data_IF_443657020950
#
_entry.id   IF_443657020950
#
_cell.length_a   1.000
_cell.length_b   1.000
_cell.length_c   1.000
_cell.angle_alpha   90.00
_cell.angle_beta   90.00
_cell.angle_gamma   90.00
#
_symmetry.space_group_name_H-M   'P 1'
#
loop_
_entity.id
_entity.type
_entity.pdbx_description
1 polymer ?
#
# COMPACT_ATOMS: atom_id res chain seq x y z
N UNK A 1 -9.45 32.54 29.16
CA UNK A 1 -8.07 34.06 29.15
C UNK A 1 -6.97 34.06 27.97
N UNK A 2 -6.90 35.21 27.50
CA UNK A 2 -5.82 35.21 25.95
C UNK A 2 -4.76 35.50 26.37
N UNK A 3 -3.93 35.18 25.92
CA UNK A 3 -2.12 35.81 25.34
C UNK A 3 -1.77 35.27 24.32
N UNK A 4 -1.72 36.89 23.65
CA UNK A 4 -1.42 36.51 21.94
C UNK A 4 0.19 36.76 22.00
N UNK A 5 0.57 36.88 21.33
CA UNK A 5 2.25 36.82 21.40
C UNK A 5 2.60 36.93 19.81
N UNK A 6 2.62 37.99 19.21
CA UNK A 6 3.14 38.41 17.99
C UNK A 6 4.38 39.29 17.77
N UNK A 7 5.36 38.62 17.17
CA UNK A 7 6.98 38.94 16.93
C UNK A 7 7.17 39.57 15.92
N UNK A 8 6.95 40.39 15.04
CA UNK A 8 7.63 41.18 14.02
C UNK A 8 8.83 42.02 13.81
N UNK A 9 9.96 41.61 12.95
CA UNK A 9 10.46 42.95 12.19
C UNK A 9 11.99 42.33 11.70
N UNK A 10 11.68 41.90 10.06
CA UNK A 10 12.40 42.83 8.84
C UNK A 10 13.36 43.41 9.28
N UNK A 11 14.26 43.11 8.56
CA UNK A 11 14.50 43.51 6.96
C UNK A 11 15.77 43.11 6.52
N UNK A 12 15.58 42.23 4.81
CA UNK A 12 17.34 43.83 3.82
C UNK A 12 16.86 43.32 2.77
N UNK A 13 17.11 44.95 2.39
CA UNK A 13 16.73 44.71 0.61
C UNK A 13 18.14 44.74 -0.34
N UNK A 14 18.71 44.32 -1.05
CA UNK A 14 19.29 44.47 -2.31
C UNK A 14 19.14 43.48 -3.81
N UNK A 15 19.17 43.75 -4.97
CA UNK A 15 18.90 44.36 -5.47
C UNK A 15 19.43 44.04 -7.37
N UNK A 16 18.66 45.03 -8.18
CA UNK A 16 18.95 44.63 -9.21
C UNK A 16 19.07 43.79 -10.46
N UNK A 17 19.03 43.52 -11.87
CA UNK A 17 18.38 44.65 -12.90
C UNK A 17 17.72 43.59 -14.14
N UNK A 18 16.99 44.34 -14.73
CA UNK A 18 16.75 43.52 -15.95
C UNK A 18 17.59 44.10 -17.15
N UNK A 19 16.90 42.43 -18.28
CA UNK A 19 17.32 42.41 -19.63
C UNK A 19 16.15 42.28 -20.44
N UNK A 20 15.82 43.30 -21.13
CA UNK A 20 15.23 43.32 -22.26
C UNK A 20 16.08 44.06 -23.02
N UNK A 21 15.63 43.32 -24.82
CA UNK A 21 16.16 43.36 -25.85
C UNK A 21 14.90 43.16 -27.05
N UNK A 22 14.52 44.04 -27.36
CA UNK A 22 13.18 44.03 -28.61
C UNK A 22 14.17 43.91 -29.84
N UNK A 23 13.85 43.71 -30.83
CA UNK A 23 13.63 44.11 -32.02
C UNK A 23 12.88 42.92 -33.42
N UNK A 24 11.61 43.96 -33.73
CA UNK A 24 11.18 42.80 -35.04
C UNK A 24 11.43 43.03 -36.24
N UNK A 25 10.81 42.61 -37.28
CA UNK A 25 10.06 41.65 -38.07
C UNK A 25 10.49 41.60 -39.67
N UNK A 26 10.14 40.43 -40.27
CA UNK A 26 10.10 40.31 -41.84
C UNK A 26 9.99 39.41 -42.14
N UNK A 27 8.80 39.60 -42.99
CA UNK A 27 7.92 38.20 -43.48
C UNK A 27 8.31 37.60 -44.94
N UNK A 28 7.50 36.19 -44.66
CA UNK A 28 7.33 35.78 -46.22
C UNK A 28 7.04 34.38 -46.05
N UNK A 29 5.29 34.08 -46.70
CA UNK A 29 4.68 33.06 -46.84
C UNK A 29 5.44 32.52 -48.07
N UNK A 30 5.15 30.64 -47.61
CA UNK A 30 4.16 30.19 -48.07
C UNK A 30 4.19 28.36 -47.83
N UNK A 31 3.21 27.82 -48.19
CA UNK A 31 3.22 26.44 -47.85
C UNK A 31 3.48 24.84 -47.98
N UNK A 32 3.93 23.95 -46.83
CA UNK A 32 4.13 22.69 -47.66
C UNK A 32 3.59 21.61 -46.51
N UNK A 33 2.19 20.65 -46.29
CA UNK A 33 1.82 19.42 -46.38
C UNK A 33 1.95 19.58 -44.91
N UNK A 34 0.33 19.05 -44.65
CA UNK A 34 0.06 18.13 -43.44
C UNK A 34 0.38 16.67 -43.46
N UNK A 35 1.10 16.22 -42.38
CA UNK A 35 1.00 14.75 -42.22
C UNK A 35 0.86 14.87 -40.42
N UNK A 36 -0.17 14.19 -40.19
CA UNK A 36 -0.48 13.89 -38.68
C UNK A 36 0.05 12.14 -38.34
N UNK A 37 1.23 12.61 -37.98
CA UNK A 37 1.63 11.23 -37.32
C UNK A 37 1.03 10.94 -36.48
N UNK A 38 0.03 9.93 -36.60
CA UNK A 38 -0.84 8.87 -35.36
C UNK A 38 -0.11 8.36 -34.80
N UNK A 39 0.25 8.63 -34.00
CA UNK A 39 1.19 7.68 -32.95
C UNK A 39 0.18 6.55 -32.59
N UNK A 40 0.70 5.39 -32.65
CA UNK A 40 -0.65 4.17 -32.13
C UNK A 40 -0.77 4.99 -30.70
N UNK A 41 -2.10 5.10 -30.33
CA UNK A 41 -2.34 5.12 -28.82
C UNK A 41 -2.42 4.04 -28.44
N UNK A 42 -1.81 2.91 -27.87
CA UNK A 42 -1.62 1.64 -27.29
C UNK A 42 -2.05 1.86 -26.02
N UNK A 43 -3.82 1.69 -26.43
CA UNK A 43 -4.55 1.17 -25.65
C UNK A 43 -4.56 -0.46 -24.45
N UNK A 44 -3.73 0.20 -23.49
CA UNK A 44 -3.29 -0.55 -22.85
C UNK A 44 -4.78 -1.28 -22.46
N UNK A 45 -5.29 -2.23 -22.73
CA UNK A 45 -6.22 -3.38 -21.95
C UNK A 45 -5.81 -3.46 -20.33
N UNK A 46 -6.98 -1.96 -19.81
CA UNK A 46 -6.76 -2.18 -18.17
C UNK A 46 -7.51 -3.73 -17.76
N UNK A 47 -6.20 -4.62 -17.34
CA UNK A 47 -6.63 -5.83 -16.73
C UNK A 47 -8.01 -5.60 -15.84
N UNK A 48 -8.94 -5.74 -16.34
CA UNK A 48 -10.29 -5.10 -15.60
C UNK A 48 -10.47 -6.61 -14.50
N UNK A 49 -10.26 -7.91 -14.83
CA UNK A 49 -11.03 -8.85 -14.32
C UNK A 49 -9.56 -9.25 -13.33
N UNK A 50 -9.73 -9.56 -11.62
CA UNK A 50 -9.38 -9.55 -10.52
C UNK A 50 -9.18 -10.80 -10.56
N UNK A 51 -7.45 -11.26 -10.51
CA UNK A 51 -6.58 -12.39 -10.76
C UNK A 51 -7.28 -13.62 -9.94
N UNK A 52 -7.17 -14.49 -10.39
CA UNK A 52 -7.85 -15.52 -9.10
C UNK A 52 -6.48 -16.57 -8.88
N UNK A 53 -6.89 -17.36 -7.41
CA UNK A 53 -5.65 -18.00 -6.78
C UNK A 53 -4.74 -18.59 -7.73
N UNK A 54 -4.89 -19.14 -9.06
CA UNK A 54 -4.24 -19.79 -9.67
C UNK A 54 -3.22 -18.77 -10.70
N UNK A 55 -3.40 -17.50 -10.38
CA UNK A 55 -2.65 -16.88 -11.72
C UNK A 55 -1.15 -16.38 -11.15
N UNK A 56 -0.47 -16.08 -12.52
CA UNK A 56 0.89 -16.23 -12.55
C UNK A 56 1.49 -14.59 -11.24
N UNK A 57 2.31 -14.38 -10.54
CA UNK A 57 2.58 -12.90 -10.33
C UNK A 57 2.85 -11.84 -10.88
N UNK A 58 3.03 -12.23 -12.35
CA UNK A 58 3.39 -11.01 -13.10
C UNK A 58 1.94 -10.74 -13.94
N UNK A 59 1.08 -11.29 -14.28
CA UNK A 59 -0.51 -11.24 -13.99
C UNK A 59 -1.05 -10.33 -13.03
N UNK A 60 -0.57 -10.73 -11.60
CA UNK A 60 -1.12 -10.02 -10.67
C UNK A 60 -0.77 -8.46 -10.68
N UNK A 61 0.68 -8.34 -10.09
CA UNK A 61 1.45 -7.06 -10.42
C UNK A 61 0.81 -6.34 -11.94
N UNK A 62 0.78 -6.49 -12.45
CA UNK A 62 0.11 -5.90 -13.64
C UNK A 62 -1.52 -5.74 -13.87
N UNK A 63 -1.67 -6.46 -13.09
CA UNK A 63 -3.24 -5.82 -12.88
C UNK A 63 -3.24 -5.02 -11.28
N UNK A 64 -2.29 -4.94 -10.37
CA UNK A 64 -2.04 -3.66 -9.48
C UNK A 64 -2.23 -2.44 -9.68
N UNK A 65 -0.85 -2.37 -10.93
CA UNK A 65 -0.47 -1.78 -11.77
C UNK A 65 -1.31 -1.15 -12.25
N UNK A 66 -2.54 -1.71 -13.09
CA UNK A 66 -3.76 -1.15 -13.81
C UNK A 66 -4.47 -0.02 -12.97
N UNK A 67 -4.28 -0.01 -11.16
CA UNK A 67 -5.63 0.55 -10.19
C UNK A 67 -5.50 2.16 -10.87
N UNK A 68 -6.13 2.85 -10.29
CA UNK A 68 -6.03 4.28 -10.22
C UNK A 68 -5.30 4.51 -9.35
N UNK A 69 -4.30 5.43 -8.91
CA UNK A 69 -3.36 5.90 -7.93
C UNK A 69 -3.78 6.55 -6.77
N UNK A 70 -3.71 6.57 -5.85
CA UNK A 70 -3.73 7.62 -4.53
C UNK A 70 -2.31 7.39 -4.38
N UNK A 71 -2.68 8.98 -3.06
CA UNK A 71 -1.67 9.62 -2.69
C UNK A 71 -1.07 8.62 -1.27
N UNK A 72 -0.24 8.01 -0.58
CA UNK A 72 0.38 7.25 -0.03
C UNK A 72 0.63 8.08 1.49
N UNK A 73 -0.03 9.71 1.55
CA UNK A 73 0.14 10.47 2.38
C UNK A 73 -1.24 10.52 3.14
N UNK A 74 -1.83 10.10 2.27
CA UNK A 74 -3.49 10.23 2.54
C UNK A 74 -3.64 8.69 3.58
N UNK A 75 -2.92 8.01 3.39
CA UNK A 75 -3.19 6.45 4.29
C UNK A 75 -2.33 6.21 5.67
N UNK A 76 -1.31 7.35 5.56
CA UNK A 76 -1.02 7.67 7.39
C UNK A 76 -2.15 7.85 8.35
N UNK A 77 -3.17 8.31 8.09
CA UNK A 77 -4.44 8.38 9.03
C UNK A 77 -4.97 6.82 9.77
N UNK A 78 -4.80 7.09 11.10
CA UNK A 78 -5.51 5.83 11.94
C UNK A 78 -6.06 6.38 12.31
N UNK A 79 -7.22 5.80 13.11
CA UNK A 79 -8.29 5.86 14.00
C UNK A 79 -8.33 4.60 14.88
N UNK A 80 -8.11 5.10 16.32
CA UNK A 80 -8.28 4.46 17.52
C UNK A 80 -9.64 4.75 18.37
N UNK A 81 -10.73 3.96 18.24
CA UNK A 81 -12.34 4.32 19.36
C UNK A 81 -12.59 5.84 18.60
N UNK A 82 -12.41 6.25 17.21
CA UNK A 82 -12.89 7.46 17.03
C UNK A 82 -11.89 8.48 17.22
N UNK A 83 -10.37 8.10 18.07
CA UNK A 83 -9.36 9.19 18.01
C UNK A 83 -8.30 9.04 16.82
N UNK A 84 -8.66 9.52 15.97
CA UNK A 84 -7.53 10.00 14.69
C UNK A 84 -6.13 10.15 15.14
N UNK A 85 -4.96 9.33 14.84
CA UNK A 85 -3.65 9.99 15.04
C UNK A 85 -2.90 9.71 13.65
N UNK A 86 -1.82 10.36 13.57
CA UNK A 86 -0.49 10.02 12.37
C UNK A 86 0.04 8.96 12.43
N UNK A 87 0.30 8.51 11.64
CA UNK A 87 1.55 7.28 11.18
C UNK A 87 3.04 8.27 11.31
N UNK A 88 3.94 7.32 11.18
CA UNK A 88 5.26 8.37 10.95
C UNK A 88 5.66 8.41 9.02
N UNK A 89 6.86 9.09 9.11
CA UNK A 89 6.75 9.61 7.28
C UNK A 89 7.46 7.95 6.87
N UNK A 90 6.25 7.75 5.65
CA UNK A 90 6.91 6.35 5.06
C UNK A 90 6.07 5.58 5.22
N UNK A 91 5.42 5.66 6.66
CA UNK A 91 4.49 4.22 7.38
C UNK A 91 2.71 4.44 6.25
N UNK A 92 2.20 3.45 6.19
CA UNK A 92 0.98 2.98 5.81
C UNK A 92 -0.40 2.58 6.83
N UNK A 93 -1.37 2.63 6.89
CA UNK A 93 -2.66 1.87 7.39
C UNK A 93 -3.86 1.97 6.05
N UNK A 94 -4.21 1.14 5.92
CA UNK A 94 -5.13 0.79 4.58
C UNK A 94 -6.08 -0.68 4.81
N UNK A 95 -7.21 0.01 4.61
CA UNK A 95 -7.93 -1.77 4.61
C UNK A 95 -9.31 -1.76 3.04
N UNK A 96 -9.50 -3.32 3.23
CA UNK A 96 -11.06 -2.98 2.50
C UNK A 96 -11.85 -2.45 2.60
N UNK A 97 -13.00 -2.07 1.88
CA UNK A 97 -14.20 -1.09 2.10
C UNK A 97 -15.07 -1.78 2.35
N UNK A 98 -15.68 -1.58 3.01
CA UNK A 98 -16.77 -2.22 4.09
C UNK A 98 -16.49 -1.64 5.34
N UNK A 99 -17.74 -1.67 6.05
CA UNK A 99 -18.09 -1.40 7.21
C UNK A 99 -17.07 -2.33 8.44
N UNK A 100 -16.06 -1.97 9.36
CA UNK A 100 -15.43 -2.69 10.83
C UNK A 100 -16.73 -3.00 11.73
N UNK A 101 -16.87 -4.15 11.88
CA UNK A 101 -17.55 -4.07 13.11
C UNK A 101 -16.89 -3.64 14.52
N UNK A 102 -18.04 -3.18 15.41
CA UNK A 102 -17.40 -2.39 16.50
C UNK A 102 -15.84 -3.55 16.96
N UNK A 103 -14.85 -2.49 17.39
CA UNK A 103 -13.85 -3.07 17.89
C UNK A 103 -13.00 -4.09 16.93
N UNK A 104 -13.40 -4.21 15.86
CA UNK A 104 -12.89 -4.96 15.28
C UNK A 104 -10.79 -4.32 14.13
N UNK A 105 -10.02 -4.67 14.21
CA UNK A 105 -9.45 -4.34 14.33
C UNK A 105 -9.17 -5.19 12.58
N UNK A 106 -8.62 -4.25 11.71
CA UNK A 106 -8.89 -5.11 10.20
C UNK A 106 -7.82 -4.11 9.50
N UNK A 107 -7.43 -4.61 8.05
CA UNK A 107 -6.94 -3.98 7.19
C UNK A 107 -5.46 -4.44 6.96
N UNK A 108 -4.44 -3.94 6.76
CA UNK A 108 -2.70 -3.91 6.83
C UNK A 108 -2.25 -2.26 7.41
N UNK A 109 -0.81 -2.63 7.70
CA UNK A 109 -0.33 -1.41 8.53
C UNK A 109 0.97 -1.98 8.22
N UNK A 110 2.19 -0.83 7.89
CA UNK A 110 3.17 -0.92 8.32
C UNK A 110 3.85 -0.19 9.28
N UNK A 111 5.58 -0.61 9.97
CA UNK A 111 5.92 -0.26 10.89
C UNK A 111 7.47 -0.59 10.40
N UNK A 112 7.95 0.08 9.29
CA UNK A 112 9.07 -0.10 8.94
C UNK A 112 10.03 0.61 9.97
N UNK A 113 9.74 2.01 10.80
CA UNK A 113 10.36 2.15 11.97
C UNK A 113 11.18 0.69 12.62
N UNK A 114 10.36 -0.19 12.73
CA UNK A 114 10.81 -1.17 13.74
C UNK A 114 11.30 -2.55 13.01
N UNK A 115 11.34 -2.53 11.42
CA UNK A 115 12.07 -2.95 10.32
C UNK A 115 10.42 -3.97 10.41
N UNK A 116 9.71 -4.18 10.84
CA UNK A 116 8.61 -4.73 10.67
C UNK A 116 8.38 -5.01 9.19
N UNK A 117 7.85 -6.56 8.61
CA UNK A 117 7.09 -6.29 7.31
C UNK A 117 5.81 -5.53 7.51
N UNK A 118 5.14 -6.01 6.18
CA UNK A 118 3.47 -5.47 6.30
C UNK A 118 2.94 -6.29 7.02
N UNK A 119 2.20 -5.72 8.06
CA UNK A 119 1.17 -6.46 9.08
C UNK A 119 -0.23 -6.38 8.20
N UNK A 120 -0.89 -7.51 8.41
CA UNK A 120 -2.31 -7.89 7.72
C UNK A 120 -3.11 -8.84 8.50
N UNK A 121 -3.95 -8.31 8.95
CA UNK A 121 -5.33 -8.87 9.99
C UNK A 121 -6.78 -8.52 9.06
N UNK A 122 -7.10 -9.36 7.75
CA UNK A 122 -7.94 -9.64 6.64
C UNK A 122 -8.82 -10.46 6.86
N UNK A 123 -8.79 -11.52 8.26
CA UNK A 123 -10.42 -11.72 8.70
C UNK A 123 -10.52 -13.41 7.88
N UNK A 124 -9.48 -14.03 7.93
CA UNK A 124 -9.21 -15.33 7.08
C UNK A 124 -9.84 -16.35 8.04
N UNK A 125 -11.52 -17.16 7.12
CA UNK A 125 -12.42 -18.33 7.82
C UNK A 125 -11.53 -19.14 8.52
N UNK A 126 -10.75 -19.68 7.31
CA UNK A 126 -9.43 -20.70 8.05
C UNK A 126 -8.34 -20.68 8.52
N UNK A 127 -8.46 -19.59 9.64
CA UNK A 127 -6.99 -19.47 9.96
C UNK A 127 -6.17 -20.31 10.73
N UNK A 128 -5.03 -20.79 10.73
CA UNK A 128 -4.35 -21.58 11.17
C UNK A 128 -4.74 -21.81 12.71
N UNK A 129 -4.54 -23.09 13.37
CA UNK A 129 -5.05 -23.34 14.99
C UNK A 129 -3.71 -23.06 15.76
N UNK A 130 -3.99 -22.68 16.88
CA UNK A 130 -3.01 -22.50 18.03
C UNK A 130 -1.58 -23.65 17.92
N UNK A 131 -0.69 -23.78 17.44
CA UNK A 131 0.50 -24.80 18.03
C UNK A 131 0.38 -25.24 19.27
N UNK A 132 0.52 -26.21 19.22
CA UNK A 132 0.65 -27.07 21.00
C UNK A 132 1.65 -26.45 21.96
N UNK A 133 1.75 -26.35 23.26
CA UNK A 133 2.50 -25.96 24.30
C UNK A 133 3.38 -24.42 24.04
N UNK A 134 2.60 -23.51 22.90
CA UNK A 134 3.32 -22.07 22.81
C UNK A 134 2.80 -21.38 24.14
N UNK A 135 3.58 -20.71 23.97
CA UNK A 135 3.77 -19.43 25.39
C UNK A 135 2.67 -18.20 24.83
N UNK A 136 2.32 -17.29 25.27
CA UNK A 136 1.56 -16.06 24.85
C UNK A 136 0.05 -16.13 23.72
N UNK A 137 0.32 -15.17 23.58
CA UNK A 137 -1.09 -14.32 22.68
C UNK A 137 -1.13 -15.02 21.30
N UNK A 138 -2.29 -15.89 21.39
CA UNK A 138 -2.07 -15.97 19.70
C UNK A 138 -3.27 -15.53 18.43
N UNK A 139 -2.50 -15.03 17.54
CA UNK A 139 -3.17 -14.69 16.24
C UNK A 139 -3.34 -14.97 15.28
N UNK A 140 -4.35 -16.19 15.06
CA UNK A 140 -4.86 -16.71 14.15
C UNK A 140 -4.82 -16.31 12.66
N UNK A 141 -5.04 -15.18 12.84
CA UNK A 141 -5.22 -14.56 11.60
C UNK A 141 -4.32 -13.42 10.67
N UNK A 142 -3.38 -13.36 12.00
CA UNK A 142 -1.93 -12.83 11.45
C UNK A 142 -1.43 -12.86 10.53
N UNK A 143 -1.30 -12.28 9.22
CA UNK A 143 -0.60 -12.24 8.00
C UNK A 143 0.60 -11.23 8.72
N UNK A 144 1.82 -11.61 7.84
CA UNK A 144 2.88 -10.89 8.00
C UNK A 144 3.81 -11.19 6.26
N UNK A 145 4.03 -10.07 5.91
CA UNK A 145 4.24 -10.14 4.45
C UNK A 145 5.75 -8.92 4.29
N UNK A 146 7.00 -9.72 4.29
CA UNK A 146 8.40 -8.88 3.65
C UNK A 146 8.82 -9.44 2.12
N UNK A 147 7.74 -10.00 1.80
CA UNK A 147 8.39 -10.49 0.02
C UNK A 147 8.69 -11.29 0.05
N UNK A 148 10.09 -11.70 0.48
CA UNK A 148 10.55 -13.12 0.43
C UNK A 148 9.82 -14.05 1.28
N UNK A 149 9.06 -14.06 2.77
CA UNK A 149 8.16 -14.96 2.86
C UNK A 149 6.88 -14.01 3.75
N UNK A 150 5.81 -15.12 3.36
CA UNK A 150 4.71 -15.08 4.19
C UNK A 150 4.21 -16.04 5.06
N UNK A 151 4.02 -15.41 6.37
CA UNK A 151 3.48 -15.73 7.60
C UNK A 151 2.11 -15.73 7.83
N UNK A 152 1.08 -16.98 8.41
CA UNK A 152 -0.09 -17.14 8.79
C UNK A 152 -0.23 -17.57 10.07
N UNK A 153 -0.90 -16.40 11.41
CA UNK A 153 -0.93 -17.30 12.42
C UNK A 153 0.41 -17.12 13.20
N UNK A 154 0.45 -16.25 13.92
CA UNK A 154 1.71 -15.59 15.06
C UNK A 154 1.76 -15.62 16.94
N UNK A 155 2.65 -15.31 17.03
CA UNK A 155 2.70 -15.34 18.76
C UNK A 155 2.98 -13.86 18.65
N UNK A 156 2.23 -12.90 19.38
CA UNK A 156 2.05 -11.70 19.73
C UNK A 156 1.57 -11.08 21.28
N UNK A 157 3.28 -10.59 22.19
CA UNK A 157 2.85 -10.38 23.02
C UNK A 157 2.86 -8.71 23.41
N UNK A 158 3.44 -7.86 23.06
CA UNK A 158 2.81 -6.39 22.85
C UNK A 158 2.27 -5.72 21.82
N UNK A 159 1.73 -4.48 21.85
CA UNK A 159 1.03 -3.83 21.14
C UNK A 159 1.71 -3.93 19.69
N UNK A 160 1.54 -4.92 18.64
CA UNK A 160 1.43 -4.59 17.53
C UNK A 160 1.64 -3.54 16.92
N UNK A 161 1.64 -3.52 15.53
CA UNK A 161 1.51 -1.97 14.95
C UNK A 161 0.28 -1.68 14.52
N UNK A 162 -0.99 -2.65 15.06
CA UNK A 162 -2.44 -2.28 14.93
C UNK A 162 -2.99 -1.66 16.44
N UNK A 163 -2.22 -0.89 17.23
CA UNK A 163 -2.07 -0.29 18.20
C UNK A 163 -2.13 0.60 17.99
N UNK A 164 -1.62 0.66 16.95
CA UNK A 164 -1.57 2.66 16.54
C UNK A 164 -3.15 2.88 15.98
N UNK A 165 -3.84 2.13 15.55
CA UNK A 165 -5.06 2.16 14.94
C UNK A 165 -5.84 1.41 13.99
N UNK A 166 -6.41 1.75 13.32
CA UNK A 166 -7.33 1.39 11.95
C UNK A 166 -7.29 2.34 11.10
N UNK A 167 -6.75 1.89 9.75
CA UNK A 167 -5.99 2.69 8.35
C UNK A 167 -7.63 2.98 7.51
N UNK A 168 -7.58 4.17 6.74
CA UNK A 168 -8.54 4.19 6.05
C UNK A 168 -9.08 2.95 4.86
N UNK A 169 -10.27 3.43 4.58
CA UNK A 169 -10.49 2.18 3.18
C UNK A 169 -9.70 2.55 2.11
N UNK A 170 -9.14 1.68 1.12
CA UNK A 170 -8.68 1.65 -0.03
C UNK A 170 -9.70 1.02 -0.85
N UNK A 171 -10.62 1.98 -1.67
CA UNK A 171 -11.66 2.18 -2.56
C UNK A 171 -11.51 1.20 -3.68
N UNK A 172 -12.44 0.30 -3.97
CA UNK A 172 -12.33 -0.72 -5.35
C UNK A 172 -11.85 -0.03 -6.36
N UNK A 173 -10.48 -0.51 -6.81
CA UNK A 173 -9.96 -0.16 -7.89
C UNK A 173 -8.63 1.01 -7.75
N UNK A 174 -8.41 1.47 -6.41
CA UNK A 174 -7.36 2.17 -6.37
C UNK A 174 -5.96 1.27 -6.26
N UNK A 175 -4.96 1.58 -6.21
CA UNK A 175 -3.89 1.08 -5.89
C UNK A 175 -3.27 2.43 -5.03
N UNK A 176 -2.52 1.95 -4.15
CA UNK A 176 -1.71 2.68 -2.99
C UNK A 176 -0.04 2.25 -3.27
N UNK A 177 0.86 2.80 -3.39
CA UNK A 177 2.50 2.52 -3.46
C UNK A 177 2.85 2.84 -2.12
N UNK A 178 3.64 2.22 -1.77
CA UNK A 178 4.42 2.81 -0.16
C UNK A 178 5.58 1.85 -0.11
N UNK A 179 6.90 2.09 0.24
CA UNK A 179 8.17 1.18 0.06
C UNK A 179 8.08 0.25 -1.08
N UNK A 180 8.74 -0.95 -0.92
CA UNK A 180 8.63 -1.49 -2.14
C UNK A 180 7.41 -2.82 -2.46
N UNK A 181 6.16 -2.21 -1.54
CA UNK A 181 4.89 -2.71 -2.30
C UNK A 181 4.60 -1.56 -2.90
N UNK A 182 3.18 -2.49 -3.42
CA UNK A 182 2.17 -1.76 -4.21
C UNK A 182 0.83 -2.75 -3.70
N UNK A 183 -0.34 -1.98 -2.97
CA UNK A 183 -1.28 -3.04 -2.86
C UNK A 183 -2.81 -2.42 -4.10
N UNK A 184 -3.72 -2.68 -4.43
CA UNK A 184 -4.81 -2.69 -4.99
C UNK A 184 -6.00 -3.70 -4.06
N UNK A 185 -7.05 -2.80 -3.99
CA UNK A 185 -8.42 -3.42 -3.53
C UNK A 185 -9.52 -3.76 -4.59
N UNK A 186 -10.29 -4.46 -4.37
CA UNK A 186 -10.51 -5.56 -5.23
C UNK A 186 -12.30 -5.69 -4.49
N UNK A 187 -13.28 -6.07 -4.97
CA UNK A 187 -14.56 -6.85 -4.42
C UNK A 187 -13.99 -8.27 -4.10
N UNK A 188 -13.28 -8.76 -5.06
CA UNK A 188 -12.68 -9.95 -4.41
C UNK A 188 -11.93 -9.98 -3.04
N UNK A 189 -11.08 -9.29 -2.90
CA UNK A 189 -10.20 -9.09 -1.93
C UNK A 189 -9.23 -7.97 -2.01
N UNK A 190 -8.22 -7.66 -0.88
CA UNK A 190 -7.15 -6.84 -1.44
C UNK A 190 -5.61 -7.17 -1.63
N UNK A 191 -4.76 -6.93 -2.37
CA UNK A 191 -4.04 -7.27 -3.24
C UNK A 191 -2.79 -6.99 -3.32
N UNK A 192 -1.47 -7.10 -2.48
CA UNK A 192 -0.20 -6.72 -2.36
C UNK A 192 0.83 -7.75 -3.38
N UNK A 193 1.49 -6.66 -3.98
CA UNK A 193 2.71 -6.73 -4.75
C UNK A 193 4.01 -6.62 -4.07
N UNK A 194 5.36 -7.51 -3.56
CA UNK A 194 6.40 -6.85 -3.35
C UNK A 194 7.19 -6.80 -4.44
N UNK A 195 7.75 -5.62 -4.65
CA UNK A 195 8.60 -5.72 -6.25
C UNK A 195 10.10 -6.70 -6.28
N UNK A 196 11.13 -6.21 -5.41
CA UNK A 196 11.92 -6.96 -5.00
C UNK A 196 12.21 -8.56 -5.39
N UNK A 197 11.16 -8.81 -4.37
CA UNK A 197 10.85 -10.68 -4.27
C UNK A 197 10.28 -11.20 -5.67
N UNK A 198 9.37 -10.28 -6.15
CA UNK A 198 8.47 -10.67 -7.35
C UNK A 198 7.69 -12.01 -6.73
N UNK A 199 7.07 -11.33 -5.98
CA UNK A 199 5.53 -12.17 -4.98
C UNK A 199 4.26 -11.23 -5.04
N UNK A 200 3.91 -11.81 -4.71
CA UNK A 200 2.06 -11.29 -4.23
C UNK A 200 1.68 -12.31 -3.34
N UNK A 201 0.48 -11.50 -2.39
CA UNK A 201 -0.61 -11.53 -1.92
C UNK A 201 -2.06 -11.74 -2.18
N UNK A 202 -2.98 -12.02 -2.10
CA UNK A 202 -4.42 -11.95 -2.27
C UNK A 202 -4.86 -11.80 -0.52
N UNK A 203 -5.20 -10.72 -0.14
CA UNK A 203 -6.67 -11.08 1.06
C UNK A 203 -7.85 -11.32 0.99
N UNK A 204 -8.41 -12.36 1.20
CA UNK A 204 -10.10 -12.11 1.20
C UNK A 204 -10.33 -12.96 2.22
N UNK A 205 -11.51 -13.60 2.01
CA UNK A 205 -11.92 -14.91 2.99
C UNK A 205 -10.62 -15.90 3.42
N UNK A 206 -10.41 -16.29 1.91
CA UNK A 206 -9.11 -17.52 1.94
C UNK A 206 -7.37 -16.07 1.51
N UNK A 207 -6.58 -16.58 2.04
CA UNK A 207 -5.11 -16.23 1.55
C UNK A 207 -4.99 -16.93 0.46
N UNK A 208 -4.57 -16.24 -0.89
CA UNK A 208 -3.87 -16.72 -1.63
C UNK A 208 -2.56 -16.21 -1.82
N UNK A 209 -1.02 -17.07 -2.07
CA UNK A 209 0.20 -16.23 -1.95
C UNK A 209 0.40 -16.82 -3.54
N UNK A 210 1.47 -15.68 -4.23
CA UNK A 210 1.84 -16.10 -5.54
C UNK A 210 3.34 -16.00 -5.70
N UNK A 211 4.20 -17.00 -6.68
CA UNK A 211 5.66 -17.02 -6.48
C UNK A 211 6.19 -17.27 -5.13
N UNK A 212 5.35 -18.28 -4.87
CA UNK A 212 5.88 -18.57 -3.33
C UNK A 212 5.32 -20.29 -3.14
N UNK A 213 6.36 -21.23 -2.47
CA UNK A 213 6.09 -22.15 -2.01
C UNK A 213 5.73 -22.71 -0.68
N UNK A 214 4.75 -23.48 -0.52
CA UNK A 214 4.35 -23.53 1.18
C UNK A 214 5.47 -23.94 2.16
N UNK A 215 5.80 -23.63 2.64
CA UNK A 215 6.67 -24.95 3.45
C UNK A 215 6.38 -25.96 4.62
N UNK A 216 6.54 -26.94 4.43
CA UNK A 216 6.12 -27.85 5.07
C UNK A 216 6.12 -28.18 6.43
N UNK A 217 7.19 -27.61 7.24
CA UNK A 217 7.10 -27.48 8.44
C UNK A 217 7.48 -26.01 9.17
N UNK A 218 6.70 -24.79 9.44
CA UNK A 218 6.99 -23.80 9.57
C UNK A 218 8.01 -23.42 11.02
N UNK A 219 8.74 -22.77 11.12
CA UNK A 219 9.06 -22.29 12.41
C UNK A 219 8.44 -22.32 13.94
N UNK A 220 8.70 -22.98 14.73
CA UNK A 220 8.06 -22.41 16.46
C UNK A 220 7.12 -21.20 16.13
N UNK A 221 6.12 -21.27 16.70
CA UNK A 221 5.43 -19.68 16.99
C UNK A 221 4.82 -19.47 15.43
N UNK A 222 4.90 -19.98 14.56
CA UNK A 222 4.17 -19.41 13.14
C UNK A 222 3.18 -20.65 12.68
N UNK A 223 1.99 -20.54 12.07
CA UNK A 223 1.14 -21.38 11.90
C UNK A 223 1.52 -22.03 10.81
N UNK A 224 1.60 -21.48 9.61
CA UNK A 224 1.16 -21.46 8.27
C UNK A 224 2.99 -20.39 7.35
N UNK A 225 3.87 -21.06 6.61
CA UNK A 225 4.86 -20.13 6.24
C UNK A 225 4.84 -20.61 4.85
N UNK A 226 5.06 -19.28 4.25
CA UNK A 226 5.49 -19.63 2.68
C UNK A 226 6.79 -19.46 2.38
N UNK A 227 7.90 -19.50 1.56
CA UNK A 227 8.97 -19.10 1.24
C UNK A 227 9.02 -18.80 -0.32
N UNK A 228 9.11 -17.42 -0.83
CA UNK A 228 9.10 -16.69 -1.99
C UNK A 228 10.72 -16.54 -2.80
N UNK A 229 10.79 -17.09 -3.37
CA UNK A 229 12.14 -16.77 -4.54
C UNK A 229 13.13 -18.19 -4.87
#
# INVERSE_FOLDING_TARGET
>A
MRVWSVLCLIFLVAGCVAHTQQQAPTSSTSPSASAPSTAPATTTSTATTAPGPEASVESVTRWIEAGAPVDAEEFRTVDQDGAPSQLSEGEVAFRSPGELGPRIIGGCITAFKYKMPLSCLPGIHNAPPRPPDLPGQWISGWVSFDGATVTVGSLHGDPGPFSEGVGLPLEHGKRLKFGDYQCRSDQKGLYCVNYPHHSAIRMSDELSVYGCTKRATPPRGIGVQYDCG
#
